data_IF_630086016793
#
_entry.id   IF_630086016793
#
_cell.length_a   1.000
_cell.length_b   1.000
_cell.length_c   1.000
_cell.angle_alpha   90.00
_cell.angle_beta   90.00
_cell.angle_gamma   90.00
#
_symmetry.space_group_name_H-M   'P 1'
#
loop_
_entity.id
_entity.type
_entity.pdbx_description
1 polymer ?
#
# COMPACT_ATOMS: atom_id res chain seq x y z
N UNK A 1 -9.41 -8.48 -7.38
CA UNK A 1 -7.96 -8.19 -6.14
C UNK A 1 -7.12 -8.22 -7.25
N UNK A 2 -6.09 -7.29 -6.89
CA UNK A 2 -4.68 -6.92 -6.86
C UNK A 2 -3.50 -7.63 -6.10
N UNK A 3 -2.47 -8.36 -6.36
CA UNK A 3 -1.68 -9.16 -5.46
C UNK A 3 -0.43 -8.08 -5.65
N UNK A 4 -0.01 -7.56 -4.74
CA UNK A 4 1.18 -6.43 -4.78
C UNK A 4 2.06 -7.19 -3.45
N UNK A 5 3.40 -7.34 -3.97
CA UNK A 5 4.74 -7.70 -3.43
C UNK A 5 5.96 -6.44 -3.24
N UNK A 6 6.08 -6.01 -1.84
CA UNK A 6 6.42 -5.26 -1.60
C UNK A 6 7.43 -6.03 -0.23
N UNK A 7 9.32 -5.77 -0.50
CA UNK A 7 10.14 -6.12 1.18
C UNK A 7 9.65 -6.93 1.52
N UNK A 8 9.08 -7.97 0.59
CA UNK A 8 9.27 -9.86 1.22
C UNK A 8 7.58 -9.74 2.12
N UNK A 9 7.03 -8.67 1.81
CA UNK A 9 5.99 -8.68 2.76
C UNK A 9 4.66 -8.71 1.00
N UNK A 10 3.48 -9.62 1.29
CA UNK A 10 2.68 -9.61 0.40
C UNK A 10 1.06 -8.66 0.70
N UNK A 11 0.62 -8.21 -0.04
CA UNK A 11 -0.62 -7.42 0.49
C UNK A 11 -1.67 -7.48 -0.97
N UNK A 12 -2.91 -7.92 -0.76
CA UNK A 12 -4.25 -8.28 -1.65
C UNK A 12 -4.84 -6.59 -1.54
N UNK A 13 -5.05 -6.19 -2.50
CA UNK A 13 -5.78 -4.41 -2.65
C UNK A 13 -7.19 -5.02 -3.72
N UNK A 14 -8.11 -5.00 -2.67
CA UNK A 14 -9.39 -5.14 -3.35
C UNK A 14 -10.13 -3.91 -4.62
N UNK A 15 -10.19 -4.36 -5.41
CA UNK A 15 -10.75 -3.37 -6.71
C UNK A 15 -12.01 -3.47 -7.21
N UNK A 16 -12.68 -3.14 -7.70
CA UNK A 16 -14.16 -3.24 -8.69
C UNK A 16 -13.57 -3.74 -10.07
N UNK A 17 -12.54 -2.88 -10.61
CA UNK A 17 -12.40 -3.63 -11.81
C UNK A 17 -10.80 -3.66 -12.12
N UNK A 18 -10.28 -4.13 -12.95
CA UNK A 18 -8.80 -4.72 -14.03
C UNK A 18 -8.71 -3.79 -14.86
N UNK A 19 -8.95 -2.13 -15.41
CA UNK A 19 -8.37 -1.63 -16.52
C UNK A 19 -7.20 -2.17 -17.44
N UNK A 20 -6.37 -2.83 -16.77
CA UNK A 20 -5.11 -3.31 -17.44
C UNK A 20 -3.96 -2.10 -17.00
N UNK A 21 -3.12 -2.26 -18.38
CA UNK A 21 -1.97 -1.38 -18.10
C UNK A 21 -2.30 -0.35 -19.03
N UNK A 22 -1.67 0.93 -18.47
CA UNK A 22 -1.46 2.85 -19.25
C UNK A 22 -0.20 3.13 -19.17
N UNK A 23 0.65 3.01 -20.23
CA UNK A 23 1.30 4.02 -20.52
C UNK A 23 0.81 5.22 -20.17
N UNK A 24 1.55 6.44 -18.96
CA UNK A 24 1.22 7.60 -18.75
C UNK A 24 2.18 8.13 -18.17
N UNK A 25 2.14 9.74 -17.94
CA UNK A 25 3.15 10.39 -17.07
C UNK A 25 2.79 10.61 -15.70
N UNK A 26 3.72 10.35 -14.88
CA UNK A 26 3.31 10.43 -13.74
C UNK A 26 3.83 12.26 -13.19
N UNK A 27 2.60 12.97 -12.74
CA UNK A 27 2.54 14.29 -12.12
C UNK A 27 2.55 14.47 -11.15
N UNK A 28 3.28 14.90 -9.88
CA UNK A 28 3.75 14.93 -8.72
C UNK A 28 2.11 15.87 -7.96
N UNK A 29 1.55 15.22 -6.91
CA UNK A 29 0.45 15.63 -6.38
C UNK A 29 1.24 17.41 -5.76
N UNK A 30 0.60 18.43 -6.17
CA UNK A 30 0.85 19.32 -5.48
C UNK A 30 1.66 19.43 -4.10
N UNK A 31 1.76 20.32 -3.32
CA UNK A 31 2.54 20.74 -1.50
C UNK A 31 1.38 20.25 -0.72
N UNK A 32 0.16 20.80 -1.04
CA UNK A 32 -1.20 20.58 -0.61
C UNK A 32 -1.85 19.26 0.33
N UNK A 33 -1.07 18.24 -0.90
CA UNK A 33 -1.09 16.54 -0.63
C UNK A 33 -0.60 15.55 -0.79
N UNK A 34 0.96 16.84 0.18
CA UNK A 34 2.08 15.80 0.37
C UNK A 34 1.76 15.27 2.11
N UNK A 35 0.34 15.25 2.83
CA UNK A 35 -0.14 14.68 4.03
C UNK A 35 -0.73 12.95 3.63
N UNK A 36 -1.05 13.12 2.15
CA UNK A 36 -1.52 11.71 1.60
C UNK A 36 -0.56 10.83 2.34
N UNK A 37 -1.12 9.83 2.58
CA UNK A 37 -0.03 8.49 2.49
C UNK A 37 -0.75 7.51 1.77
N UNK A 38 0.10 6.62 0.91
CA UNK A 38 -0.53 6.25 0.00
C UNK A 38 -0.48 6.39 -1.28
N UNK A 39 -0.37 7.65 -1.75
CA UNK A 39 -0.27 8.23 -3.06
C UNK A 39 0.63 8.53 -3.15
N UNK A 40 1.37 8.00 -4.54
CA UNK A 40 2.58 8.16 -4.82
C UNK A 40 2.69 9.42 -6.19
N UNK A 41 1.20 10.02 -6.77
CA UNK A 41 1.48 11.07 -7.43
C UNK A 41 0.10 11.13 -8.42
N UNK A 42 -0.43 11.48 -9.35
CA UNK A 42 -1.28 11.62 -10.47
C UNK A 42 -0.71 11.48 -11.75
N UNK A 43 -1.78 11.30 -12.73
CA UNK A 43 -1.53 11.48 -14.02
C UNK A 43 -3.00 11.80 -14.72
N UNK A 44 -3.05 12.17 -16.14
CA UNK A 44 -4.25 12.35 -16.48
C UNK A 44 -4.35 11.33 -17.89
N UNK A 45 -5.41 10.57 -17.65
CA UNK A 45 -5.83 9.42 -19.01
C UNK A 45 -6.00 9.85 -19.97
N UNK A 46 -5.96 9.50 -21.39
CA UNK A 46 -6.45 9.50 -22.85
C UNK A 46 -7.99 10.04 -22.69
N UNK A 47 -8.75 9.50 -21.44
CA UNK A 47 -10.02 9.99 -21.72
C UNK A 47 -10.27 11.31 -20.65
N UNK A 48 -9.18 12.22 -20.37
CA UNK A 48 -9.14 13.57 -19.73
C UNK A 48 -9.07 13.25 -18.53
N UNK A 49 -9.60 12.04 -17.48
CA UNK A 49 -9.83 11.86 -16.09
C UNK A 49 -8.40 11.98 -15.51
N UNK A 50 -8.56 12.27 -14.19
CA UNK A 50 -7.34 12.15 -12.84
C UNK A 50 -7.41 10.98 -12.64
N UNK A 51 -6.86 10.41 -12.82
CA UNK A 51 -5.97 8.83 -11.62
C UNK A 51 -4.87 8.96 -10.57
N UNK A 52 -5.11 8.50 -9.85
CA UNK A 52 -4.36 8.68 -8.65
C UNK A 52 -3.01 7.85 -8.60
N UNK A 53 -1.83 7.79 -8.27
CA UNK A 53 -1.06 6.33 -8.43
C UNK A 53 -0.41 6.35 -6.89
N UNK A 54 -0.81 5.09 -6.77
CA UNK A 54 -0.81 3.99 -5.23
C UNK A 54 0.79 4.38 -5.28
N UNK A 55 1.10 4.40 -3.78
CA UNK A 55 2.17 4.45 -3.23
C UNK A 55 2.19 2.45 -2.84
N UNK A 56 2.77 1.65 -3.38
CA UNK A 56 2.65 0.48 -2.93
C UNK A 56 3.43 0.35 -1.77
N UNK A 57 5.05 0.83 -1.46
CA UNK A 57 5.14 0.49 -0.45
C UNK A 57 4.95 1.49 0.82
N UNK A 58 4.09 2.32 0.96
CA UNK A 58 3.60 2.97 1.70
C UNK A 58 2.58 2.58 2.82
N UNK A 59 1.40 1.39 1.55
CA UNK A 59 0.66 0.93 1.84
C UNK A 59 0.97 -0.19 2.71
N UNK A 60 1.66 -0.84 1.98
CA UNK A 60 2.22 -2.52 2.25
C UNK A 60 2.62 -1.55 4.10
N UNK A 61 3.50 -0.75 3.89
CA UNK A 61 4.12 -0.48 5.57
C UNK A 61 3.00 -0.11 6.56
N UNK A 62 1.72 0.60 6.28
CA UNK A 62 0.80 0.85 7.12
C UNK A 62 0.19 -0.24 7.63
N UNK A 63 -0.29 -1.83 6.87
CA UNK A 63 -0.74 -2.64 7.21
C UNK A 63 0.34 -3.32 7.95
N UNK A 64 1.59 -3.96 7.33
CA UNK A 64 2.65 -4.99 8.09
C UNK A 64 3.21 -4.73 9.47
N UNK A 65 2.74 -3.43 9.99
CA UNK A 65 3.06 -3.04 11.37
C UNK A 65 1.72 -3.41 12.23
N UNK A 66 0.34 -4.26 11.60
CA UNK A 66 -0.36 -4.40 12.51
C UNK A 66 -0.79 -6.21 12.71
N UNK A 67 -0.33 -6.52 11.32
CA UNK A 67 -0.60 -8.01 11.58
C UNK A 67 0.33 -8.47 12.56
N UNK A 68 2.05 -7.98 12.50
CA UNK A 68 2.80 -8.47 12.96
C UNK A 68 2.76 -8.50 14.44
N UNK A 69 1.65 -7.62 15.28
CA UNK A 69 1.67 -7.77 16.50
C UNK A 69 0.58 -8.32 16.71
N UNK A 70 -0.17 -9.19 15.93
CA UNK A 70 -1.13 -9.67 15.59
C UNK A 70 -1.07 -11.42 15.97
N UNK A 71 -0.31 -11.51 15.06
CA UNK A 71 0.40 -12.78 14.96
C UNK A 71 1.54 -13.01 15.95
N UNK A 72 2.10 -12.72 16.69
CA UNK A 72 3.20 -12.30 17.92
C UNK A 72 2.73 -13.70 18.39
N UNK A 73 3.68 -14.15 18.44
CA UNK A 73 2.74 -15.57 19.45
C UNK A 73 3.21 -15.00 21.01
N UNK A 74 2.11 -15.18 21.93
CA UNK A 74 2.37 -14.97 23.11
C UNK A 74 3.80 -15.33 24.03
N UNK A 75 4.43 -14.25 24.40
CA UNK A 75 6.17 -14.70 24.99
C UNK A 75 5.80 -15.63 26.20
N UNK A 76 6.69 -16.82 25.89
CA UNK A 76 7.09 -18.34 26.77
C UNK A 76 7.54 -17.80 28.03
N UNK A 77 7.95 -16.02 28.69
CA UNK A 77 8.54 -16.37 29.75
C UNK A 77 7.92 -15.92 31.06
N UNK A 78 6.98 -16.78 31.23
CA UNK A 78 6.12 -16.75 32.74
C UNK A 78 6.19 -18.57 32.78
N UNK A 79 7.12 -18.97 32.73
CA UNK A 79 6.65 -21.13 33.06
C UNK A 79 7.94 -20.93 33.77
N UNK A 80 7.69 -20.10 34.74
CA UNK A 80 8.78 -20.03 36.18
C UNK A 80 10.03 -21.16 36.73
N UNK A 81 11.43 -20.60 36.11
CA UNK A 81 12.26 -21.24 36.36
C UNK A 81 12.31 -21.68 38.33
N UNK A 82 13.23 -22.33 38.65
CA UNK A 82 13.50 -24.00 38.77
C UNK A 82 13.08 -24.25 39.45
#
# INVERSE_FOLDING_TARGET
MVIVHYAGKKAGLVVDELLGEFQTVIKPLGVLFRHLRGIGGSTILGSGEVALILDVPALVSLVGSSEERRLAPPRRDAAVSP
#
